data_IF_904289777919
#
_entry.id   IF_904289777919
#
_cell.length_a   1.000
_cell.length_b   1.000
_cell.length_c   1.000
_cell.angle_alpha   90.00
_cell.angle_beta   90.00
_cell.angle_gamma   90.00
#
_symmetry.space_group_name_H-M   'P 1'
#
loop_
_entity.id
_entity.type
_entity.pdbx_description
1 polymer ?
#
# COMPACT_ATOMS: atom_id res chain seq x y z
N UNK A 1 -17.45 3.34 15.99
CA UNK A 1 -17.72 2.28 16.51
C UNK A 1 -16.65 1.29 16.97
N UNK A 2 -16.48 1.15 18.11
CA UNK A 2 -15.12 0.65 18.32
C UNK A 2 -15.00 -1.06 18.64
N UNK A 3 -14.24 -1.40 18.21
CA UNK A 3 -13.79 -2.78 17.79
C UNK A 3 -13.87 -3.49 19.26
N UNK A 4 -13.82 -4.71 19.27
CA UNK A 4 -13.89 -5.32 20.39
C UNK A 4 -11.96 -5.38 20.98
N UNK A 5 -11.56 -4.94 22.31
CA UNK A 5 -10.74 -4.69 22.47
C UNK A 5 -10.13 -3.10 22.33
N UNK A 6 -10.97 -2.38 21.95
CA UNK A 6 -10.13 -1.09 21.50
C UNK A 6 -10.89 -0.04 22.04
N UNK A 7 -10.29 1.17 22.72
CA UNK A 7 -10.53 2.30 23.57
C UNK A 7 -10.04 3.67 22.66
N UNK A 8 -10.99 4.37 22.13
CA UNK A 8 -11.44 5.65 21.75
C UNK A 8 -11.05 6.80 22.87
N UNK A 9 -10.02 7.58 22.79
CA UNK A 9 -9.47 8.20 23.30
C UNK A 9 -10.12 9.94 22.99
N UNK A 10 -11.29 10.72 23.95
CA UNK A 10 -11.43 12.00 23.27
C UNK A 10 -10.13 13.07 22.86
N UNK A 11 -9.31 12.90 23.60
CA UNK A 11 -8.13 13.72 23.63
C UNK A 11 -6.97 13.07 23.73
N UNK A 12 -5.75 13.41 22.60
CA UNK A 12 -4.54 12.62 22.74
C UNK A 12 -4.01 12.99 23.97
N UNK A 13 -3.41 11.75 24.86
CA UNK A 13 -2.88 11.39 25.92
C UNK A 13 -1.43 12.22 25.78
N UNK A 14 -1.31 12.65 26.85
CA UNK A 14 0.54 13.32 27.08
C UNK A 14 1.43 11.78 27.57
N UNK A 15 2.38 11.49 27.00
CA UNK A 15 3.02 10.42 27.07
C UNK A 15 3.53 10.55 28.83
N UNK A 16 3.30 10.69 29.61
CA UNK A 16 3.42 10.61 31.28
C UNK A 16 2.47 9.81 31.65
N UNK A 17 0.75 10.27 31.01
CA UNK A 17 0.08 9.58 31.10
C UNK A 17 -0.09 8.79 30.64
N UNK A 18 0.17 8.02 29.25
CA UNK A 18 0.05 6.90 28.71
C UNK A 18 0.76 5.95 29.28
N UNK A 19 2.28 6.27 29.83
CA UNK A 19 2.88 4.98 31.05
C UNK A 19 2.16 4.71 31.46
N UNK A 20 1.50 5.87 32.72
CA UNK A 20 0.32 5.39 33.89
C UNK A 20 -0.71 4.53 33.59
N UNK A 21 -1.45 4.80 32.49
CA UNK A 21 -2.15 3.91 32.21
C UNK A 21 -1.61 2.88 31.92
N UNK A 22 -0.88 2.71 30.92
CA UNK A 22 -0.26 1.00 30.42
C UNK A 22 0.39 0.04 31.92
N UNK A 23 0.66 1.06 33.37
CA UNK A 23 1.39 0.37 34.09
C UNK A 23 0.01 -0.51 34.84
N UNK A 24 -0.81 0.77 34.93
CA UNK A 24 -2.34 0.01 35.78
C UNK A 24 -2.98 -0.77 34.66
N UNK A 25 -2.70 -1.14 33.47
CA UNK A 25 -3.26 -2.27 32.81
C UNK A 25 -2.83 -3.34 33.00
N UNK A 26 -1.24 -2.90 33.13
CA UNK A 26 -0.27 -4.22 33.46
C UNK A 26 -1.05 -4.76 34.76
N UNK A 27 -1.30 -4.30 35.44
CA UNK A 27 -1.74 -4.78 37.05
C UNK A 27 -3.03 -5.79 36.87
N UNK A 28 -3.58 -5.75 35.49
CA UNK A 28 -5.11 -6.67 35.50
C UNK A 28 -4.66 -7.45 34.47
N UNK A 29 -3.21 -7.92 33.91
CA UNK A 29 -2.76 -8.71 32.87
C UNK A 29 -2.93 -8.43 31.38
N UNK A 30 -2.77 -6.79 31.21
CA UNK A 30 -3.12 -6.37 30.12
C UNK A 30 -2.05 -5.35 29.45
N UNK A 31 -1.58 -6.11 28.72
CA UNK A 31 -0.55 -5.47 27.86
C UNK A 31 -0.38 -4.25 27.24
N UNK A 32 0.27 -3.31 26.97
CA UNK A 32 -0.53 -2.21 25.66
C UNK A 32 1.18 -2.66 24.88
N UNK A 33 0.70 -3.06 23.69
CA UNK A 33 1.66 -3.90 22.85
C UNK A 33 1.61 -2.76 21.55
N UNK A 34 2.82 -1.66 21.28
CA UNK A 34 3.13 -0.81 20.87
C UNK A 34 3.18 -1.74 19.25
N UNK A 35 3.39 -3.17 19.67
CA UNK A 35 3.80 -3.74 18.55
C UNK A 35 2.68 -4.34 17.41
N UNK A 36 1.24 -4.15 17.74
CA UNK A 36 0.35 -4.54 17.19
C UNK A 36 0.18 -3.50 16.28
N UNK A 37 0.23 -1.69 16.06
CA UNK A 37 0.26 -1.19 15.20
C UNK A 37 1.39 -1.51 14.22
N UNK A 38 2.36 -1.72 14.70
CA UNK A 38 3.33 -1.98 13.20
C UNK A 38 2.69 -3.52 13.05
N UNK A 39 2.73 -4.40 13.47
CA UNK A 39 1.92 -5.47 12.67
C UNK A 39 0.65 -5.54 11.68
N UNK A 40 -0.40 -4.39 11.92
CA UNK A 40 -1.05 -3.95 11.34
C UNK A 40 -0.72 -3.18 10.46
N UNK A 41 -0.10 -2.31 10.28
CA UNK A 41 0.95 -1.96 9.32
C UNK A 41 1.22 -2.82 8.29
N UNK A 42 2.29 -3.67 8.91
CA UNK A 42 2.97 -4.59 7.70
C UNK A 42 1.64 -5.35 7.15
N UNK A 43 0.24 -6.02 7.58
CA UNK A 43 -0.48 -6.27 6.97
C UNK A 43 -1.39 -6.04 5.58
N UNK A 44 -1.07 -4.66 6.40
CA UNK A 44 -1.08 -3.70 5.25
C UNK A 44 -0.60 -3.57 4.06
N UNK A 45 0.58 -3.63 4.06
CA UNK A 45 1.58 -3.44 2.85
C UNK A 45 1.38 -4.55 2.31
N UNK A 46 1.30 -5.77 2.88
CA UNK A 46 1.38 -7.14 2.34
C UNK A 46 -0.08 -7.43 1.85
N UNK A 47 -1.28 -7.04 2.22
CA UNK A 47 -2.26 -7.00 1.67
C UNK A 47 -2.22 -6.13 0.39
N UNK A 48 -1.64 -4.94 0.00
CA UNK A 48 -1.38 -4.04 -0.63
C UNK A 48 -0.21 -4.71 -2.00
N UNK A 49 0.24 -5.36 -1.47
CA UNK A 49 1.30 -6.03 -2.56
C UNK A 49 1.01 -7.65 -3.17
N UNK A 50 -0.20 -8.13 -2.45
CA UNK A 50 -0.98 -9.05 -2.74
C UNK A 50 -1.54 -8.48 -4.47
N UNK A 51 -3.02 -7.28 -3.64
CA UNK A 51 -4.08 -6.96 -5.11
C UNK A 51 -2.76 -5.99 -5.86
N UNK A 52 -1.49 -5.84 -5.99
CA UNK A 52 -0.95 -5.56 -6.99
C UNK A 52 -0.05 -6.68 -7.84
N UNK A 53 -0.04 -7.02 -7.22
CA UNK A 53 1.24 -8.43 -7.80
C UNK A 53 -0.03 -9.89 -8.15
N UNK A 54 -0.64 -9.91 -7.45
CA UNK A 54 -1.38 -11.17 -7.97
C UNK A 54 -1.99 -11.46 -9.34
N UNK A 55 -1.27 -11.97 -9.76
CA UNK A 55 -1.73 -12.38 -11.13
C UNK A 55 -3.39 -12.88 -11.69
N UNK A 56 -3.71 -13.16 -10.72
CA UNK A 56 -5.03 -13.81 -11.31
C UNK A 56 -6.34 -13.33 -10.91
N UNK A 57 -6.06 -12.21 -9.98
CA UNK A 57 -7.05 -11.71 -9.44
C UNK A 57 -7.23 -10.11 -10.56
N UNK A 58 -8.00 -10.05 -11.35
CA UNK A 58 -9.13 -8.78 -11.89
C UNK A 58 -9.66 -7.94 -11.09
N UNK A 59 -9.49 -7.91 -9.85
CA UNK A 59 -10.25 -7.53 -8.62
C UNK A 59 -10.64 -5.95 -8.79
N UNK A 60 -11.41 -5.69 -9.83
CA UNK A 60 -12.10 -3.94 -10.08
C UNK A 60 -13.04 -4.16 -8.94
N UNK A 61 -12.14 -3.92 -7.44
CA UNK A 61 -12.62 -3.97 -6.10
C UNK A 61 -11.86 -2.31 -6.28
N UNK A 62 -12.18 -1.60 -5.53
CA UNK A 62 -11.96 0.01 -4.85
C UNK A 62 -10.92 -0.76 -3.96
N UNK A 63 -9.70 -0.33 -3.59
CA UNK A 63 -8.37 -0.40 -2.63
C UNK A 63 -8.83 -0.20 -0.78
N UNK A 64 -9.88 1.02 -1.12
CA UNK A 64 -10.58 0.95 0.20
C UNK A 64 -11.10 -0.32 0.69
N UNK A 65 -12.11 -0.79 -0.04
CA UNK A 65 -13.51 -1.68 0.13
C UNK A 65 -12.49 -2.93 0.41
N UNK A 66 -11.63 -3.61 -0.54
CA UNK A 66 -10.66 -4.32 -0.56
C UNK A 66 -9.57 -4.47 0.95
N UNK A 67 -9.13 -3.70 1.63
CA UNK A 67 -8.60 -3.48 2.55
C UNK A 67 -9.52 -3.63 3.61
N UNK A 68 -10.41 -3.11 3.56
CA UNK A 68 -11.20 -2.60 5.25
C UNK A 68 -11.85 -4.54 5.26
N UNK A 69 -12.40 -5.21 4.08
CA UNK A 69 -13.00 -6.41 4.19
C UNK A 69 -11.81 -7.46 4.62
N UNK A 70 -10.12 -7.20 3.79
CA UNK A 70 -9.45 -8.11 4.25
C UNK A 70 -8.65 -8.40 5.06
N UNK A 71 -8.83 -6.90 5.94
CA UNK A 71 -8.36 -6.59 7.54
C UNK A 71 -9.40 -6.79 8.47
N UNK A 72 -10.67 -6.61 8.41
CA UNK A 72 -11.54 -6.61 9.05
C UNK A 72 -11.39 -5.38 9.94
N UNK A 73 -11.00 -4.23 9.33
CA UNK A 73 -11.33 -2.69 9.94
C UNK A 73 -11.63 -1.59 8.82
N UNK A 74 -12.04 -0.98 9.61
CA UNK A 74 -12.53 0.58 8.53
C UNK A 74 -11.82 1.15 7.95
N UNK A 75 -11.66 1.67 6.35
CA UNK A 75 -10.53 1.88 5.95
C UNK A 75 -9.97 3.19 6.60
N UNK A 76 -10.65 4.30 7.12
CA UNK A 76 -10.18 5.48 7.80
C UNK A 76 -9.62 5.27 8.81
N UNK A 77 -9.24 3.92 10.11
CA UNK A 77 -8.52 3.22 10.80
C UNK A 77 -7.45 2.84 10.42
N UNK A 78 -7.58 1.79 8.69
CA UNK A 78 -6.68 1.49 8.24
C UNK A 78 -5.38 3.01 7.45
N UNK A 79 -6.03 3.80 7.10
CA UNK A 79 -5.24 4.86 6.46
C UNK A 79 -4.46 5.80 7.48
N UNK A 80 -5.58 6.19 8.37
CA UNK A 80 -4.93 6.94 9.77
C UNK A 80 -3.36 6.63 10.08
N UNK A 81 -3.76 4.93 10.78
CA UNK A 81 -2.35 4.03 11.03
C UNK A 81 -1.61 4.27 10.21
N UNK A 82 -1.92 3.49 9.26
CA UNK A 82 -0.56 3.18 8.12
C UNK A 82 0.16 4.97 7.75
N UNK A 83 -0.57 6.36 7.77
CA UNK A 83 0.25 7.50 7.24
C UNK A 83 1.00 7.84 8.95
N UNK A 84 0.11 7.59 10.10
CA UNK A 84 1.02 7.63 11.48
C UNK A 84 2.38 7.06 11.38
N UNK A 85 2.23 5.66 10.99
CA UNK A 85 3.79 5.30 11.04
C UNK A 85 4.45 5.06 9.91
N UNK A 86 3.94 5.07 8.41
CA UNK A 86 4.80 5.12 7.48
C UNK A 86 5.07 6.57 6.67
N UNK A 87 4.76 7.41 7.22
CA UNK A 87 4.41 8.94 6.81
C UNK A 87 4.38 9.25 5.30
N UNK A 88 3.58 8.29 4.73
CA UNK A 88 3.07 8.44 3.34
C UNK A 88 1.41 7.53 3.09
N UNK A 89 0.74 8.25 2.30
CA UNK A 89 -0.39 7.36 2.24
C UNK A 89 -0.75 5.99 1.50
N UNK A 90 -1.39 5.31 2.34
CA UNK A 90 -1.45 3.78 1.09
C UNK A 90 -1.84 4.40 -0.01
N UNK A 91 -2.85 5.27 -0.42
CA UNK A 91 -2.96 5.83 -2.16
C UNK A 91 -1.89 5.93 -2.47
N UNK A 92 -0.90 6.37 -1.99
CA UNK A 92 0.61 6.82 -2.69
C UNK A 92 1.06 5.30 -2.61
N UNK A 93 1.17 4.53 -1.49
CA UNK A 93 1.78 2.77 -1.52
C UNK A 93 1.55 2.28 -2.28
N UNK A 94 0.59 2.46 -2.47
CA UNK A 94 -0.61 1.50 -4.03
C UNK A 94 -0.12 1.80 -5.22
N UNK A 95 0.73 3.41 -5.79
CA UNK A 95 0.67 3.93 -6.55
C UNK A 95 2.26 3.40 -6.69
N UNK A 96 2.94 3.49 -5.67
CA UNK A 96 4.77 3.07 -5.83
C UNK A 96 4.66 1.91 -6.23
N UNK A 97 3.42 0.85 -5.49
CA UNK A 97 3.83 -0.49 -5.86
C UNK A 97 3.85 -1.04 -7.43
N UNK A 98 2.45 -0.40 -7.92
CA UNK A 98 1.78 -0.63 -9.18
C UNK A 98 2.98 0.16 -10.17
N UNK A 99 3.53 1.45 -9.71
CA UNK A 99 5.03 1.52 -10.81
C UNK A 99 6.04 0.30 -10.66
N UNK A 100 6.25 -0.49 -9.88
CA UNK A 100 7.54 -1.17 -9.56
C UNK A 100 6.87 -2.47 -10.66
N UNK A 101 5.62 -2.86 -10.20
CA UNK A 101 5.00 -3.83 -11.01
C UNK A 101 5.03 -4.00 -12.50
N UNK A 102 4.39 -2.26 -12.84
CA UNK A 102 4.97 -1.85 -14.37
C UNK A 102 6.37 -2.07 -15.05
N UNK A 103 7.32 -1.53 -14.09
CA UNK A 103 8.24 -2.26 -14.62
C UNK A 103 8.44 -3.51 -14.70
N UNK A 104 8.50 -4.37 -14.56
CA UNK A 104 8.78 -6.06 -13.95
C UNK A 104 8.25 -6.05 -15.08
N UNK A 105 6.94 -5.88 -15.67
CA UNK A 105 5.99 -6.31 -17.02
C UNK A 105 6.46 -6.09 -18.13
N UNK A 106 6.72 -4.48 -18.00
CA UNK A 106 8.11 -4.34 -19.09
C UNK A 106 9.05 -5.09 -19.46
N UNK A 107 9.95 -5.33 -18.17
CA UNK A 107 11.21 -5.93 -18.38
C UNK A 107 10.97 -7.34 -19.08
N UNK A 108 10.02 -7.74 -18.34
CA UNK A 108 9.42 -9.42 -18.90
C UNK A 108 9.09 -9.26 -20.67
N UNK A 109 8.36 -8.38 -20.96
CA UNK A 109 8.31 -7.87 -22.60
C UNK A 109 6.81 -8.65 -22.61
N UNK A 110 6.40 -9.08 -22.03
CA UNK A 110 5.14 -10.27 -23.20
C UNK A 110 4.10 -9.46 -22.86
N UNK A 111 4.10 -8.02 -22.31
CA UNK A 111 2.28 -7.47 -22.30
C UNK A 111 2.73 -5.66 -23.00
N UNK A 112 2.22 -5.52 -23.70
CA UNK A 112 2.22 -4.22 -24.20
C UNK A 112 1.61 -2.92 -22.89
N UNK A 113 1.79 -1.86 -23.04
CA UNK A 113 1.65 -0.63 -22.37
C UNK A 113 -0.42 -0.77 -22.08
N UNK A 114 -1.18 -0.69 -22.82
CA UNK A 114 -2.96 -0.33 -23.07
C UNK A 114 -2.60 -2.07 -21.83
N UNK A 115 -2.04 -3.56 -22.52
CA UNK A 115 -2.58 -4.33 -21.36
C UNK A 115 -2.25 -4.25 -19.96
N UNK A 116 -0.82 -3.76 -19.64
CA UNK A 116 -0.44 -3.21 -18.08
C UNK A 116 -1.55 -2.40 -18.20
N UNK A 117 -1.31 -1.10 -18.43
CA UNK A 117 -2.68 -0.28 -18.00
C UNK A 117 -3.61 -0.73 -17.14
N UNK A 118 -4.35 -1.69 -18.03
CA UNK A 118 -5.51 -2.78 -17.81
C UNK A 118 -5.53 -3.60 -16.93
N UNK A 119 -4.48 -4.79 -16.73
CA UNK A 119 -4.01 -5.23 -15.49
C UNK A 119 -3.88 -4.43 -14.10
N UNK A 120 -3.12 -3.61 -14.51
CA UNK A 120 -3.35 -2.37 -13.31
C UNK A 120 -4.37 -1.55 -12.69
N UNK A 121 -5.94 -1.90 -13.66
CA UNK A 121 -7.16 -1.24 -13.34
C UNK A 121 -6.82 0.16 -13.31
N UNK A 122 -5.58 0.69 -14.33
CA UNK A 122 -5.53 2.10 -14.79
C UNK A 122 -7.04 2.20 -16.10
N UNK A 123 -7.52 3.78 -15.55
CA UNK A 123 -8.57 4.30 -16.69
C UNK A 123 -8.02 4.42 -18.28
N UNK A 124 -6.82 4.37 -17.97
CA UNK A 124 -6.26 4.37 -19.58
C UNK A 124 -5.09 4.63 -19.22
N UNK A 125 -3.94 4.34 -20.71
CA UNK A 125 -2.28 4.19 -21.05
C UNK A 125 -2.01 5.95 -20.65
N UNK A 126 -2.47 7.19 -20.78
CA UNK A 126 -2.43 7.73 -20.57
C UNK A 126 -2.35 8.34 -18.84
N UNK A 127 -2.99 7.59 -18.36
CA UNK A 127 -3.31 7.75 -16.81
C UNK A 127 -1.92 7.28 -16.17
N UNK A 128 -1.86 5.71 -16.64
CA UNK A 128 -0.85 5.08 -16.01
C UNK A 128 0.74 5.88 -16.45
N UNK A 129 0.90 6.51 -17.77
CA UNK A 129 2.32 7.10 -18.15
C UNK A 129 2.36 7.96 -17.90
N UNK A 130 0.87 9.19 -17.16
CA UNK A 130 1.32 10.11 -15.80
C UNK A 130 2.11 10.02 -14.74
N UNK A 131 1.60 8.97 -13.94
CA UNK A 131 1.79 8.10 -12.69
C UNK A 131 3.28 7.68 -12.63
N UNK A 132 3.83 7.08 -14.17
CA UNK A 132 4.86 6.30 -14.17
C UNK A 132 5.77 7.64 -14.12
N UNK A 133 5.53 8.36 -14.92
CA UNK A 133 6.75 9.45 -15.18
C UNK A 133 6.57 10.65 -13.87
N UNK A 134 5.66 10.83 -13.40
CA UNK A 134 5.70 11.31 -11.65
C UNK A 134 6.36 10.77 -10.74
N UNK A 135 6.37 9.53 -10.52
CA UNK A 135 7.33 8.80 -9.99
C UNK A 135 8.45 8.38 -10.39
N UNK A 136 9.01 7.80 -11.46
CA UNK A 136 10.61 7.62 -12.22
C UNK A 136 11.09 8.76 -12.79
N UNK A 137 10.53 9.77 -13.09
CA UNK A 137 11.38 11.05 -14.21
C UNK A 137 11.18 10.84 -15.35
N UNK A 138 10.47 9.49 -16.23
CA UNK A 138 10.57 9.08 -17.38
C UNK A 138 8.99 8.38 -17.80
N UNK A 139 8.70 8.71 -18.89
CA UNK A 139 7.81 7.63 -19.80
C UNK A 139 7.68 6.22 -19.74
N UNK A 140 6.77 5.21 -19.61
CA UNK A 140 6.79 3.96 -19.90
C UNK A 140 7.28 3.33 -20.92
N UNK A 141 6.97 4.40 -21.92
CA UNK A 141 7.55 3.91 -23.05
C UNK A 141 9.34 4.37 -23.36
N UNK A 142 9.57 5.46 -22.56
CA UNK A 142 11.14 5.24 -23.11
C UNK A 142 12.21 4.46 -21.76
N UNK A 143 11.09 4.29 -20.38
CA UNK A 143 11.61 3.15 -19.85
C UNK A 143 11.83 1.68 -20.68
N UNK A 144 11.15 1.78 -21.33
CA UNK A 144 10.96 0.30 -21.57
C UNK A 144 11.86 0.67 -23.51
N UNK A 145 11.81 1.49 -24.01
CA UNK A 145 12.98 1.53 -24.98
C UNK A 145 14.37 1.94 -24.67
N UNK A 146 14.94 2.00 -23.47
CA UNK A 146 16.37 1.91 -22.68
C UNK A 146 16.30 0.35 -22.90
N UNK A 147 15.07 -0.26 -21.95
CA UNK A 147 15.32 -1.40 -21.96
C UNK A 147 15.62 -2.79 -22.73
N UNK A 148 14.87 -2.44 -24.20
CA UNK A 148 15.33 -2.69 -25.20
C UNK A 148 16.74 -2.49 -26.17
N UNK A 149 16.86 -1.37 -25.53
CA UNK A 149 18.65 -0.75 -26.45
C UNK A 149 19.28 -1.64 -25.74
N UNK A 150 19.67 -1.98 -24.11
CA UNK A 150 20.37 -2.44 -23.26
C UNK A 150 20.77 -3.97 -23.65
N UNK A 151 19.23 -5.20 -23.97
CA UNK A 151 18.84 -5.99 -24.15
C UNK A 151 19.73 -6.43 -25.59
N UNK A 152 19.56 -5.32 -26.84
CA UNK A 152 20.48 -5.48 -28.06
C UNK A 152 21.85 -5.17 -28.05
N UNK A 153 22.39 -4.73 -26.75
CA UNK A 153 23.71 -4.32 -26.40
C UNK A 153 24.57 -5.35 -25.42
N UNK A 154 23.51 -6.52 -25.23
CA UNK A 154 24.27 -7.82 -24.21
C UNK A 154 23.63 -8.78 -25.11
N UNK A 155 23.11 -9.00 -26.33
CA UNK A 155 23.26 -10.04 -27.30
C UNK A 155 23.80 -10.54 -28.13
#
# INVERSE_FOLDING_TARGET
>A
MVGFGEVDLAKPLAEDTTQKLSDKLDEYGIEVVQNQKSILVQKIKDAIVDMVFNEENTVNVKSSVYLAEKLDHSYGYLANLFSEVTYTSIENFIILQKIEYTKQLILKGNLSLTEIAFKLNYSSVAHLSTQFKKTTGITPSSFQRIIKKRKELNS
#
